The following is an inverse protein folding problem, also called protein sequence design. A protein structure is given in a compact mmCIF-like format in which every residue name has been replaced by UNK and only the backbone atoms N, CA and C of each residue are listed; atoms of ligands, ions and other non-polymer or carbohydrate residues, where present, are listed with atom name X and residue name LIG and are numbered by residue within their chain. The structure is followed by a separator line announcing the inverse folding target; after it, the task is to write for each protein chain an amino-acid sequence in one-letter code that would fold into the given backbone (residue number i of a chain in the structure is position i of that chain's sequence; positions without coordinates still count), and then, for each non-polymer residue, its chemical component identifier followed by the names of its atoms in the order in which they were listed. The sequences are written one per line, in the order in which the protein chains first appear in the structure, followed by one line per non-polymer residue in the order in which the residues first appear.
data_IF_209466650223
#
_entry.id   IF_209466650223
#
_cell.length_a   1.000
_cell.length_b   1.000
_cell.length_c   1.000
_cell.angle_alpha   90.00
_cell.angle_beta   90.00
_cell.angle_gamma   90.00
#
_symmetry.space_group_name_H-M   'P 1'
#
loop_
_entity.id
_entity.type
_entity.pdbx_description
1 polymer ?
#
# COMPACT_ATOMS: atom_id res chain seq x y z
N UNK A 1 10.17 -25.40 18.86
CA UNK A 1 11.01 -24.13 19.51
C UNK A 1 11.44 -23.23 17.73
N UNK A 2 10.50 -22.20 18.06
CA UNK A 2 11.13 -21.41 16.89
C UNK A 2 12.09 -20.47 17.75
N UNK A 3 13.60 -21.01 16.22
CA UNK A 3 14.81 -19.62 16.80
C UNK A 3 15.05 -18.40 17.14
N UNK A 4 14.71 -18.02 18.25
CA UNK A 4 15.12 -16.53 18.67
C UNK A 4 16.18 -15.79 18.02
N UNK A 5 16.70 -16.38 16.48
CA UNK A 5 17.51 -15.55 16.35
C UNK A 5 17.88 -13.90 15.34
N UNK A 6 16.52 -13.68 15.55
CA UNK A 6 16.07 -12.23 15.67
C UNK A 6 15.02 -11.75 16.09
N UNK A 7 15.33 -11.03 17.13
CA UNK A 7 14.54 -10.00 17.89
C UNK A 7 14.87 -8.80 17.52
N UNK A 8 13.71 -7.95 16.99
CA UNK A 8 13.76 -6.70 16.44
C UNK A 8 14.34 -6.38 17.71
N UNK A 9 15.54 -4.70 17.18
CA UNK A 9 16.03 -4.23 18.24
C UNK A 9 15.42 -3.00 18.65
N UNK A 10 14.01 -2.62 18.09
CA UNK A 10 12.72 -2.18 18.76
C UNK A 10 11.93 -2.55 18.91
N UNK A 11 11.64 -4.21 19.31
CA UNK A 11 10.75 -4.59 19.79
C UNK A 11 10.80 -4.09 21.54
N UNK A 12 9.88 -4.21 21.96
CA UNK A 12 9.43 -4.13 23.30
C UNK A 12 8.42 -4.63 24.15
N UNK A 13 8.25 -5.24 24.68
CA UNK A 13 6.89 -6.16 25.38
C UNK A 13 5.83 -6.78 24.08
N UNK A 14 6.35 -7.04 22.91
CA UNK A 14 5.62 -7.73 21.41
C UNK A 14 5.11 -6.29 21.11
N UNK A 15 5.63 -5.18 21.19
CA UNK A 15 5.14 -3.76 20.55
C UNK A 15 6.69 -2.98 19.65
N UNK A 16 6.53 -2.91 18.88
CA UNK A 16 7.16 -1.89 17.98
C UNK A 16 7.35 -0.95 18.26
N UNK A 17 8.14 -0.22 18.98
CA UNK A 17 8.48 1.05 19.73
C UNK A 17 9.89 1.91 18.63
N UNK A 18 9.27 2.89 18.45
CA UNK A 18 10.39 4.25 17.95
C UNK A 18 11.42 4.19 18.73
N UNK A 19 13.26 4.26 18.02
CA UNK A 19 14.40 4.28 18.56
C UNK A 19 14.04 5.62 19.59
N UNK A 20 14.09 6.21 18.78
CA UNK A 20 14.63 7.85 18.89
C UNK A 20 13.28 9.02 19.81
N UNK A 21 12.06 8.66 19.21
CA UNK A 21 11.21 9.51 19.45
C UNK A 21 9.97 8.84 20.21
N UNK A 22 9.43 9.05 21.33
CA UNK A 22 8.06 8.32 21.37
C UNK A 22 7.07 9.53 21.31
N UNK A 23 6.56 9.77 20.57
CA UNK A 23 5.33 10.96 20.26
C UNK A 23 3.85 9.88 20.82
N UNK A 24 2.92 10.20 21.63
CA UNK A 24 1.88 9.57 21.85
C UNK A 24 1.42 11.60 21.32
N UNK A 25 0.33 10.81 20.22
CA UNK A 25 -0.46 11.70 19.54
C UNK A 25 -1.68 11.57 20.46
N UNK A 26 -2.49 12.24 21.35
CA UNK A 26 -3.49 12.56 21.85
C UNK A 26 -4.98 12.57 20.84
N UNK A 27 -6.02 12.27 21.59
CA UNK A 27 -7.58 12.74 21.03
C UNK A 27 -7.49 14.54 20.35
N UNK A 28 -6.86 15.17 21.55
CA UNK A 28 -6.58 16.44 21.51
C UNK A 28 -5.85 17.12 20.30
N UNK A 29 -4.75 16.90 20.07
CA UNK A 29 -3.77 16.79 18.79
C UNK A 29 -4.62 16.33 17.67
N UNK A 30 -5.43 15.32 17.42
CA UNK A 30 -6.34 15.19 16.57
C UNK A 30 -7.13 16.27 15.81
N UNK A 31 -7.98 16.41 16.93
CA UNK A 31 -8.55 17.54 17.03
C UNK A 31 -8.15 19.22 16.32
N UNK A 32 -6.89 19.54 17.32
CA UNK A 32 -6.12 20.60 16.64
C UNK A 32 -6.13 20.36 15.14
N UNK A 33 -5.25 19.37 15.12
CA UNK A 33 -5.06 19.46 13.54
C UNK A 33 -6.28 19.48 12.52
N UNK A 34 -6.99 18.66 12.78
CA UNK A 34 -8.45 18.84 12.02
C UNK A 34 -9.07 20.49 11.76
N UNK A 35 -8.74 21.29 12.81
CA UNK A 35 -9.70 22.27 12.96
C UNK A 35 -7.97 23.31 11.90
N UNK A 36 -6.90 22.80 11.96
CA UNK A 36 -5.89 23.73 11.84
C UNK A 36 -5.94 23.29 9.95
N UNK A 37 -5.89 21.72 9.71
CA UNK A 37 -5.51 21.66 8.73
C UNK A 37 -6.27 22.60 7.53
N UNK A 38 -5.70 23.08 6.77
CA UNK A 38 -6.38 23.30 5.35
C UNK A 38 -6.42 22.45 3.93
N UNK A 39 -7.50 22.04 3.20
CA UNK A 39 -7.34 21.09 2.07
C UNK A 39 -6.36 21.60 1.24
N UNK A 40 -5.19 20.79 0.70
CA UNK A 40 -4.25 21.48 -0.16
C UNK A 40 -5.16 21.60 -1.40
N UNK A 41 -4.76 22.38 -2.23
CA UNK A 41 -5.12 22.68 -3.44
C UNK A 41 -4.90 21.51 -4.63
N UNK A 42 -5.64 20.97 -5.10
CA UNK A 42 -5.28 19.76 -5.83
C UNK A 42 -4.29 19.80 -7.21
N UNK A 43 -3.12 19.47 -6.85
CA UNK A 43 -2.20 19.55 -8.06
C UNK A 43 -2.26 18.22 -8.85
N UNK A 44 -2.31 18.92 -10.01
CA UNK A 44 -2.76 18.01 -11.27
C UNK A 44 -0.75 17.35 -11.58
N UNK A 45 -0.60 16.38 -11.62
CA UNK A 45 0.14 15.63 -11.90
C UNK A 45 0.75 15.25 -13.54
N UNK A 46 1.47 15.79 -14.73
CA UNK A 46 1.57 14.79 -15.91
C UNK A 46 1.37 13.36 -15.56
N UNK A 47 0.24 12.80 -16.50
CA UNK A 47 0.26 11.52 -16.21
C UNK A 47 0.93 10.53 -17.41
N UNK A 48 1.92 9.97 -16.93
CA UNK A 48 2.61 8.64 -17.87
C UNK A 48 1.61 7.99 -18.32
N UNK A 49 1.11 7.23 -19.41
CA UNK A 49 0.73 6.36 -19.41
C UNK A 49 1.42 4.94 -19.65
N UNK A 50 1.19 4.01 -18.85
CA UNK A 50 1.85 2.91 -18.30
C UNK A 50 1.23 1.83 -19.48
N UNK A 51 1.98 1.29 -20.00
CA UNK A 51 1.41 -0.21 -21.09
C UNK A 51 1.90 -1.84 -19.98
N UNK A 52 0.40 -1.60 -19.78
CA UNK A 52 -0.29 -3.07 -19.45
C UNK A 52 0.93 -4.38 -20.03
N UNK A 53 0.37 -4.30 -21.35
CA UNK A 53 0.71 -5.82 -21.63
C UNK A 53 2.22 -5.50 -21.64
N UNK A 54 2.95 -4.78 -21.80
CA UNK A 54 4.64 -5.13 -21.57
C UNK A 54 5.05 -5.48 -20.33
N UNK A 55 4.02 -5.02 -18.88
CA UNK A 55 3.89 -5.35 -17.40
C UNK A 55 3.64 -6.59 -17.30
N UNK A 56 2.74 -7.43 -18.21
CA UNK A 56 2.14 -8.39 -18.07
C UNK A 56 3.05 -9.48 -18.59
N UNK A 57 3.48 -9.44 -19.71
CA UNK A 57 4.67 -10.04 -20.32
C UNK A 57 6.38 -10.35 -20.14
N UNK A 58 6.07 -8.68 -18.96
CA UNK A 58 7.82 -8.90 -18.57
C UNK A 58 8.48 -9.92 -17.71
N UNK A 59 9.37 -11.11 -18.10
CA UNK A 59 9.70 -11.66 -17.26
C UNK A 59 11.06 -11.27 -17.01
N UNK A 60 11.88 -10.76 -17.61
CA UNK A 60 13.00 -10.36 -16.75
C UNK A 60 13.53 -8.94 -16.64
N UNK A 61 12.99 -7.79 -17.10
CA UNK A 61 13.46 -6.75 -16.96
C UNK A 61 13.20 -6.56 -15.86
N UNK A 62 14.35 -5.84 -14.89
CA UNK A 62 13.89 -4.87 -13.33
C UNK A 62 12.99 -3.42 -13.86
N UNK A 63 11.97 -3.13 -12.96
CA UNK A 63 11.03 -2.43 -13.55
C UNK A 63 10.13 -1.76 -12.11
N UNK A 64 10.47 -0.69 -11.93
CA UNK A 64 9.36 -0.30 -11.05
C UNK A 64 8.33 1.01 -11.58
N UNK A 65 6.91 0.62 -11.26
CA UNK A 65 6.27 1.35 -11.78
C UNK A 65 5.68 2.05 -10.51
N UNK A 66 5.20 2.96 -10.22
CA UNK A 66 4.06 3.69 -9.14
C UNK A 66 2.92 3.99 -10.09
N UNK A 67 2.08 3.46 -9.39
CA UNK A 67 0.51 3.52 -9.14
C UNK A 67 -0.49 4.43 -8.66
N UNK A 68 0.27 4.91 -7.71
CA UNK A 68 -0.13 5.89 -6.94
C UNK A 68 -0.14 5.90 -5.51
N UNK A 69 -0.08 6.78 -4.53
CA UNK A 69 0.23 6.87 -3.36
C UNK A 69 1.23 6.36 -2.83
N UNK A 70 1.52 5.01 -1.90
CA UNK A 70 2.62 3.82 -1.59
C UNK A 70 2.29 3.06 -2.46
N UNK A 71 1.65 2.73 -3.24
CA UNK A 71 1.46 1.49 -4.18
C UNK A 71 2.03 1.59 -5.37
N UNK A 72 2.86 0.96 -5.47
CA UNK A 72 4.33 0.45 -6.49
C UNK A 72 4.08 -1.03 -7.02
N UNK A 73 3.94 -1.13 -8.05
CA UNK A 73 4.37 -2.96 -8.73
C UNK A 73 5.84 -3.03 -9.32
N UNK A 74 6.66 -3.54 -8.14
CA UNK A 74 8.22 -4.21 -8.87
C UNK A 74 8.42 -5.45 -9.47
N UNK A 75 8.80 -5.32 -10.47
CA UNK A 75 9.11 -6.49 -10.78
C UNK A 75 10.27 -7.16 -11.19
N UNK A 76 10.90 -8.14 -10.37
CA UNK A 76 12.31 -8.47 -10.21
C UNK A 76 12.39 -9.56 -10.41
N UNK A 77 13.05 -10.26 -11.23
CA UNK A 77 13.52 -11.74 -11.12
C UNK A 77 12.52 -12.74 -11.67
N UNK A 78 11.55 -11.73 -12.69
CA UNK A 78 9.91 -12.77 -13.33
C UNK A 78 9.08 -12.15 -12.45
N UNK A 79 9.52 -11.88 -10.83
CA UNK A 79 8.47 -11.98 -9.83
C UNK A 79 7.66 -10.13 -9.64
N UNK A 80 6.73 -10.76 -9.29
CA UNK A 80 5.80 -9.22 -9.45
C UNK A 80 4.95 -9.04 -8.48
N UNK A 81 5.78 -7.85 -7.26
CA UNK A 81 5.60 -7.28 -5.53
C UNK A 81 4.89 -6.21 -5.96
N UNK A 82 3.89 -6.38 -4.98
CA UNK A 82 2.52 -4.74 -4.76
C UNK A 82 2.88 -4.84 -3.60
N UNK A 83 3.21 -3.29 -3.59
CA UNK A 83 3.55 -2.39 -1.98
C UNK A 83 2.13 -1.93 -1.67
N UNK A 84 1.70 -1.84 -0.19
CA UNK A 84 0.29 -1.31 0.34
C UNK A 84 -0.47 -1.10 -1.07
N UNK A 85 -1.83 -1.99 -1.50
CA UNK A 85 -2.35 -1.26 -2.30
C UNK A 85 -3.43 -1.06 -2.59
N UNK A 86 -3.67 0.12 -3.03
CA UNK A 86 -4.89 1.13 -2.44
C UNK A 86 -5.02 1.44 -3.99
N UNK A 87 -6.45 1.33 -4.38
CA UNK A 87 -7.03 1.39 -5.48
C UNK A 87 -8.31 1.84 -5.47
N UNK A 88 -9.28 2.03 -4.48
CA UNK A 88 -10.85 2.71 -3.97
C UNK A 88 -10.46 3.92 -4.35
N UNK A 89 -11.19 4.90 -4.52
CA UNK A 89 -11.54 6.06 -4.64
C UNK A 89 -11.05 6.97 -3.33
N UNK A 90 -11.12 6.38 -1.85
CA UNK A 90 -11.21 6.82 -0.55
C UNK A 90 -10.70 6.23 0.17
N UNK A 91 -9.59 6.81 0.67
CA UNK A 91 -9.21 5.85 1.65
C UNK A 91 -9.80 5.80 3.31
N UNK A 92 -10.78 4.87 3.38
CA UNK A 92 -11.66 5.04 4.50
C UNK A 92 -12.38 3.53 4.30
N UNK A 93 -12.90 2.79 5.53
CA UNK A 93 -13.67 1.75 5.10
C UNK A 93 -15.49 1.77 4.62
N UNK A 94 -15.46 3.85 4.38
CA UNK A 94 -16.81 3.89 3.91
C UNK A 94 -16.27 4.40 2.59
N UNK A 95 -17.46 4.22 1.69
CA UNK A 95 -17.22 4.67 0.55
C UNK A 95 -17.44 5.76 -0.16
N UNK A 96 -18.86 6.83 0.70
CA UNK A 96 -18.70 7.93 1.03
C UNK A 96 -18.22 9.00 2.16
N UNK A 97 -17.16 8.74 2.50
CA UNK A 97 -16.42 9.42 3.32
C UNK A 97 -14.83 8.81 3.70
N UNK A 98 -14.38 9.81 4.34
CA UNK A 98 -12.74 9.69 4.15
C UNK A 98 -12.14 10.60 3.23
N UNK A 99 -10.93 10.77 3.03
CA UNK A 99 -10.02 11.29 2.04
C UNK A 99 -10.50 10.89 0.95
N UNK A 100 -10.50 11.38 -0.38
CA UNK A 100 -9.82 11.09 -1.35
C UNK A 100 -9.29 11.32 -2.28
N UNK A 101 -8.95 10.58 -3.20
CA UNK A 101 -8.06 10.43 -4.74
C UNK A 101 -7.78 11.66 -5.25
N UNK A 102 -7.22 12.68 -5.15
CA UNK A 102 -6.72 13.36 -5.83
C UNK A 102 -6.30 13.18 -7.56
N UNK A 103 -5.17 11.89 -7.43
CA UNK A 103 -5.07 11.36 -8.93
C UNK A 103 -5.74 9.78 -9.15
N UNK A 104 -5.97 9.45 -10.37
CA UNK A 104 -6.24 8.29 -10.40
C UNK A 104 -4.87 7.30 -10.35
N UNK A 105 -5.34 6.63 -10.00
CA UNK A 105 -4.30 5.12 -10.38
C UNK A 105 -3.49 5.02 -11.38
N UNK A 106 -2.67 4.78 -11.51
CA UNK A 106 -1.54 4.52 -13.28
C UNK A 106 -1.84 3.87 -13.96
N UNK A 107 -2.13 2.09 -13.13
CA UNK A 107 -2.97 1.45 -13.39
C UNK A 107 -4.20 1.38 -12.97
N UNK A 108 -5.14 0.26 -13.57
CA UNK A 108 -6.36 -0.41 -12.84
C UNK A 108 -5.70 -1.91 -12.57
N UNK A 109 -6.42 -2.42 -11.70
CA UNK A 109 -6.47 -3.58 -10.92
C UNK A 109 -6.56 -4.87 -12.11
N UNK A 110 -7.78 -4.33 -13.08
CA UNK A 110 -7.60 -5.76 -14.39
C UNK A 110 -6.12 -5.55 -15.05
N UNK A 111 -5.52 -4.53 -15.18
CA UNK A 111 -4.10 -3.70 -15.86
C UNK A 111 -3.35 -4.53 -15.72
N UNK A 112 -2.97 -5.23 -13.91
CA UNK A 112 -2.09 -5.67 -13.46
C UNK A 112 -1.22 -6.85 -13.62
N UNK A 113 -0.41 -7.50 -13.63
CA UNK A 113 0.23 -8.88 -14.00
C UNK A 113 -0.24 -9.52 -12.96
N UNK A 114 0.03 -11.20 -12.95
CA UNK A 114 -0.02 -11.56 -12.17
C UNK A 114 0.81 -11.11 -10.50
N UNK A 115 0.46 -11.32 -10.00
CA UNK A 115 1.14 -10.97 -8.29
C UNK A 115 1.41 -11.83 -7.57
N UNK A 116 2.53 -12.03 -7.32
CA UNK A 116 3.50 -13.07 -6.37
C UNK A 116 3.35 -13.03 -5.32
N UNK A 117 4.07 -11.37 -4.90
CA UNK A 117 3.86 -10.79 -3.10
C UNK A 117 3.05 -9.74 -3.45
N UNK A 118 2.09 -9.45 -1.96
CA UNK A 118 1.53 -8.24 -1.74
C UNK A 118 2.49 -7.94 -0.15
N UNK A 119 3.26 -6.62 -0.16
CA UNK A 119 3.71 -5.99 1.02
C UNK A 119 3.33 -5.01 1.63
N UNK A 120 2.40 -5.04 2.96
CA UNK A 120 1.71 -4.40 3.68
C UNK A 120 2.36 -3.55 4.67
N UNK A 121 2.38 -2.19 4.78
CA UNK A 121 3.45 -1.64 5.56
C UNK A 121 2.96 -1.38 6.89
N UNK A 122 1.67 -0.89 7.09
CA UNK A 122 1.05 -0.74 8.20
C UNK A 122 -1.06 -0.87 7.95
N UNK A 123 -1.45 -0.84 8.99
CA UNK A 123 -2.85 -1.11 8.65
C UNK A 123 -3.46 0.67 8.39
N UNK A 124 -3.48 1.58 7.93
CA UNK A 124 -4.18 2.82 7.83
C UNK A 124 -4.56 1.79 6.21
N UNK A 125 -5.70 2.99 6.25
CA UNK A 125 -6.76 2.66 4.97
C UNK A 125 -6.49 3.01 3.63
N UNK A 126 -5.33 3.48 3.69
CA UNK A 126 -4.32 4.16 2.33
C UNK A 126 -2.83 3.34 2.00
N UNK A 127 -3.29 2.19 2.87
CA UNK A 127 -1.69 1.10 2.98
C UNK A 127 -2.57 -0.31 2.78
N UNK A 128 -3.43 -0.24 3.38
CA UNK A 128 -4.44 -1.59 3.80
C UNK A 128 -6.01 -1.50 3.19
N UNK A 129 -6.55 -1.13 1.90
CA UNK A 129 -7.30 -1.60 1.58
C UNK A 129 -8.02 -2.72 1.05
N UNK A 130 -9.05 -2.65 2.28
CA UNK A 130 -9.48 -4.30 1.77
C UNK A 130 -10.30 -4.42 0.99
N UNK A 131 -10.89 -3.78 0.20
CA UNK A 131 -11.65 -3.83 -0.90
C UNK A 131 -10.81 -4.25 -1.78
N UNK A 132 -9.78 -3.44 -2.34
CA UNK A 132 -8.43 -3.24 -3.69
C UNK A 132 -8.34 -5.01 -2.99
N UNK A 133 -7.81 -5.65 -1.71
CA UNK A 133 -7.28 -6.70 -1.83
C UNK A 133 -8.61 -7.70 -2.19
N UNK A 134 -9.51 -7.78 -1.88
CA UNK A 134 -10.47 -8.69 -2.12
C UNK A 134 -11.13 -8.43 -3.57
N UNK A 135 -10.92 -7.42 -4.31
CA UNK A 135 -10.78 -7.87 -5.96
C UNK A 135 -9.32 -8.44 -6.57
N UNK A 136 -8.33 -8.02 -5.66
CA UNK A 136 -6.78 -8.45 -6.27
C UNK A 136 -7.14 -10.30 -6.11
N UNK A 137 -7.33 -10.49 -4.86
CA UNK A 137 -7.65 -11.94 -4.54
C UNK A 137 -9.17 -12.80 -5.58
N UNK A 138 -10.01 -11.82 -6.05
CA UNK A 138 -11.52 -12.35 -7.25
C UNK A 138 -10.26 -12.49 -8.15
N UNK A 139 -9.64 -11.57 -8.69
CA UNK A 139 -8.87 -11.54 -9.91
C UNK A 139 -7.79 -12.30 -10.07
N UNK A 140 -6.85 -12.95 -9.08
CA UNK A 140 -6.29 -13.97 -8.69
C UNK A 140 -6.72 -15.77 -8.56
N UNK A 141 -8.02 -15.88 -8.40
CA UNK A 141 -8.92 -16.87 -8.04
C UNK A 141 -8.06 -18.16 -7.49
N UNK A 142 -7.39 -18.84 -8.82
CA UNK A 142 -6.54 -19.93 -8.38
C UNK A 142 -4.99 -20.39 -7.61
N UNK A 143 -4.40 -19.21 -7.88
CA UNK A 143 -3.29 -18.37 -7.47
C UNK A 143 -3.09 -17.38 -6.64
N UNK A 144 -2.89 -18.08 -5.41
CA UNK A 144 -3.19 -16.25 -4.63
C UNK A 144 -1.99 -15.40 -4.26
N UNK A 145 -1.24 -14.45 -3.95
CA UNK A 145 -0.14 -13.72 -3.78
C UNK A 145 -0.10 -14.04 -2.30
N UNK A 146 1.25 -14.64 -2.05
CA UNK A 146 2.18 -13.91 -0.57
C UNK A 146 1.63 -12.71 0.08
N UNK A 147 1.48 -12.38 1.03
CA UNK A 147 1.12 -11.65 1.83
C UNK A 147 2.16 -11.61 2.79
N UNK A 148 2.79 -10.50 2.78
CA UNK A 148 3.78 -9.89 3.97
C UNK A 148 2.97 -8.82 4.83
N UNK A 149 2.89 -9.16 5.93
CA UNK A 149 2.56 -8.21 7.07
C UNK A 149 3.13 -7.59 8.24
N UNK A 150 3.15 -6.68 8.82
CA UNK A 150 3.51 -6.14 9.96
C UNK A 150 3.28 -7.58 11.72
N UNK A 151 3.84 -7.87 12.27
CA UNK A 151 3.75 -8.37 13.72
C UNK A 151 2.90 -7.52 14.24
N UNK A 152 1.89 -7.58 14.79
CA UNK A 152 0.91 -7.26 15.92
C UNK A 152 1.97 -6.83 17.10
#
# INVERSE_FOLDING_TARGET
MANSLFKPFNLVDGVFVNNYVSHKSSFKDFWKWRRESSKPEPIAFPMVKNDPEYLKSNKSEKTITWIGHSTFLLQIDGMNILTDPHFTERASPLSFMGPSRTTPPGLKIDELPFIDFVLISHNHYDHLDSKTIQLLLKKQNVNQPTFFVPLK
#
